data_IF_198990895839
#
_entry.id   IF_198990895839
#
_cell.length_a   1.000
_cell.length_b   1.000
_cell.length_c   1.000
_cell.angle_alpha   90.00
_cell.angle_beta   90.00
_cell.angle_gamma   90.00
#
_symmetry.space_group_name_H-M   'P 1'
#
loop_
_entity.id
_entity.type
_entity.pdbx_description
1 polymer ?
#
# COMPACT_ATOMS: atom_id res chain seq x y z
N UNK A 1 18.26 -9.38 -1.11
CA UNK A 1 16.97 -10.74 -0.97
C UNK A 1 15.41 -10.17 -1.40
N UNK A 2 14.81 -10.46 -2.46
CA UNK A 2 13.68 -10.28 -2.89
C UNK A 2 12.63 -10.25 -1.54
N UNK A 3 11.81 -9.76 -1.46
CA UNK A 3 10.97 -9.72 -0.63
C UNK A 3 9.58 -10.37 -1.23
N UNK A 4 9.23 -10.00 -2.70
CA UNK A 4 8.26 -10.26 -3.92
C UNK A 4 9.21 -10.67 -4.98
N UNK A 5 8.21 -12.13 -5.48
CA UNK A 5 8.99 -12.28 -6.87
C UNK A 5 7.74 -12.54 -7.74
N UNK A 6 7.51 -12.15 -8.85
CA UNK A 6 6.75 -12.13 -9.83
C UNK A 6 7.17 -12.31 -11.34
N UNK A 7 6.82 -13.77 -11.52
CA UNK A 7 7.32 -14.00 -12.48
C UNK A 7 6.00 -15.07 -13.51
N UNK A 8 6.02 -14.30 -14.75
CA UNK A 8 4.73 -14.67 -16.22
C UNK A 8 3.44 -14.80 -15.24
N UNK A 9 2.77 -13.52 -14.32
CA UNK A 9 1.46 -13.62 -13.61
C UNK A 9 0.58 -13.31 -14.28
N UNK A 10 -0.59 -14.13 -14.37
CA UNK A 10 -1.67 -13.88 -15.11
C UNK A 10 -2.66 -13.75 -13.71
N UNK A 11 -3.59 -12.71 -13.86
CA UNK A 11 -4.88 -12.22 -12.80
C UNK A 11 -5.96 -12.41 -14.29
N UNK A 12 -6.78 -12.77 -13.27
CA UNK A 12 -8.35 -12.86 -13.49
C UNK A 12 -9.36 -12.92 -12.50
N UNK A 13 -10.55 -12.92 -13.03
CA UNK A 13 -11.42 -14.05 -12.14
C UNK A 13 -12.41 -14.70 -13.15
N UNK A 14 -13.03 -15.82 -12.74
CA UNK A 14 -14.04 -16.35 -13.48
C UNK A 14 -13.36 -17.01 -15.01
N UNK A 15 -12.51 -16.94 -15.54
CA UNK A 15 -11.91 -17.16 -16.58
C UNK A 15 -11.72 -16.00 -17.46
N UNK A 16 -11.48 -14.59 -16.69
CA UNK A 16 -11.64 -13.27 -17.59
C UNK A 16 -9.95 -13.03 -16.69
N UNK A 17 -9.35 -12.66 -17.80
CA UNK A 17 -8.44 -12.33 -17.64
C UNK A 17 -8.22 -10.86 -17.82
N UNK A 18 -7.54 -9.91 -16.28
CA UNK A 18 -7.46 -8.82 -16.27
C UNK A 18 -6.12 -8.07 -16.39
N UNK A 19 -5.07 -9.01 -15.95
CA UNK A 19 -3.98 -8.32 -16.46
C UNK A 19 -2.96 -9.69 -16.71
N UNK A 20 -1.64 -9.72 -17.87
CA UNK A 20 -1.19 -11.22 -18.26
C UNK A 20 0.18 -10.85 -18.21
N UNK A 21 0.89 -11.44 -17.95
CA UNK A 21 2.38 -11.85 -18.15
C UNK A 21 2.69 -10.61 -16.97
N UNK A 22 2.56 -10.29 -16.26
CA UNK A 22 3.39 -9.70 -14.90
C UNK A 22 4.63 -9.69 -14.19
N UNK A 23 5.57 -9.35 -14.61
CA UNK A 23 7.28 -9.55 -14.10
C UNK A 23 7.43 -7.82 -13.60
N UNK A 24 7.95 -8.93 -12.57
CA UNK A 24 8.22 -7.60 -11.13
C UNK A 24 8.81 -8.24 -10.08
N UNK A 25 9.95 -7.49 -9.55
CA UNK A 25 10.26 -7.77 -8.32
C UNK A 25 10.56 -7.08 -6.91
N UNK A 26 10.29 -7.40 -5.93
CA UNK A 26 10.62 -6.09 -4.75
C UNK A 26 11.20 -6.12 -3.49
N UNK A 27 12.30 -5.67 -3.96
CA UNK A 27 13.68 -5.96 -3.27
C UNK A 27 13.75 -5.12 -1.72
N UNK A 28 13.77 -5.22 -0.78
CA UNK A 28 13.51 -4.68 0.81
C UNK A 28 14.17 -3.42 0.86
N UNK A 29 13.34 -2.62 1.39
CA UNK A 29 13.76 -1.35 1.36
C UNK A 29 13.46 -0.33 0.47
N UNK A 30 12.67 -1.08 -1.02
CA UNK A 30 11.99 -0.61 -2.50
C UNK A 30 11.01 0.08 -2.29
N UNK A 31 10.48 1.18 -2.92
CA UNK A 31 9.07 1.65 -2.54
C UNK A 31 8.70 1.60 -3.92
N UNK A 32 8.20 0.64 -4.25
CA UNK A 32 7.08 0.57 -5.59
C UNK A 32 5.65 1.24 -5.55
N UNK A 33 5.63 1.93 -6.74
CA UNK A 33 4.48 2.07 -7.38
C UNK A 33 3.89 1.87 -8.16
N UNK A 34 2.58 0.83 -8.12
CA UNK A 34 1.72 0.50 -9.17
C UNK A 34 0.66 1.98 -9.39
N UNK A 35 0.95 1.82 -10.98
CA UNK A 35 0.13 2.83 -11.38
C UNK A 35 -0.82 2.36 -12.98
N UNK A 36 -1.45 2.96 -13.40
CA UNK A 36 -2.02 2.33 -14.53
C UNK A 36 -3.68 2.59 -14.66
N UNK A 37 -4.13 2.67 -16.00
CA UNK A 37 -5.46 2.82 -16.12
C UNK A 37 -6.95 1.88 -15.50
N UNK A 38 -7.89 2.90 -15.01
CA UNK A 38 -9.15 1.77 -14.69
C UNK A 38 -9.34 0.54 -15.20
N UNK A 39 -9.70 -0.61 -14.66
CA UNK A 39 -9.55 -1.94 -14.65
C UNK A 39 -8.21 -2.49 -15.50
N UNK A 40 -6.93 -2.16 -15.33
CA UNK A 40 -5.97 -3.10 -15.42
C UNK A 40 -5.39 -3.99 -14.52
N UNK A 41 -6.20 -4.19 -13.47
CA UNK A 41 -5.45 -5.51 -12.77
C UNK A 41 -4.97 -4.73 -11.38
N UNK A 42 -5.10 -3.68 -11.06
CA UNK A 42 -4.73 -3.70 -10.01
C UNK A 42 -4.80 -3.65 -8.26
N UNK A 43 -5.95 -3.78 -8.28
CA UNK A 43 -6.77 -4.54 -7.24
C UNK A 43 -6.32 -5.36 -6.91
N UNK A 44 -6.37 -6.67 -8.46
CA UNK A 44 -6.31 -7.59 -8.40
C UNK A 44 -5.35 -8.35 -8.04
N UNK A 45 -3.64 -7.41 -7.98
CA UNK A 45 -2.68 -7.79 -7.63
C UNK A 45 -2.67 -7.40 -6.54
N UNK A 46 -2.92 -6.39 -5.49
CA UNK A 46 -3.01 -6.01 -4.29
C UNK A 46 -3.78 -7.62 -3.43
N UNK A 47 -4.97 -8.08 -4.36
CA UNK A 47 -5.78 -8.97 -3.28
C UNK A 47 -4.83 -9.72 -3.75
N UNK A 48 -4.08 -10.71 -4.66
CA UNK A 48 -3.24 -11.57 -4.96
C UNK A 48 -1.77 -11.27 -4.07
N UNK A 49 -1.31 -10.28 -4.09
CA UNK A 49 -0.58 -10.37 -3.33
C UNK A 49 -0.58 -10.84 -1.43
N UNK A 50 -1.90 -10.01 -1.16
CA UNK A 50 -2.27 -10.64 0.40
C UNK A 50 -2.71 -12.35 0.53
N UNK A 51 -2.96 -12.74 -1.20
CA UNK A 51 -3.09 -14.25 -0.85
C UNK A 51 -4.95 -14.07 -1.24
N UNK A 52 -5.84 -13.63 -1.23
CA UNK A 52 -6.91 -13.23 -1.12
C UNK A 52 -8.01 -14.19 -2.65
N UNK A 53 -6.91 -13.68 -3.43
CA UNK A 53 -6.94 -14.71 -4.78
C UNK A 53 -5.93 -15.35 -5.39
N UNK A 54 -5.79 -16.39 -5.87
CA UNK A 54 -4.97 -17.22 -6.60
C UNK A 54 -4.55 -16.56 -7.94
N UNK A 55 -3.74 -16.91 -8.64
CA UNK A 55 -2.99 -16.34 -9.61
C UNK A 55 -3.57 -17.06 -10.93
N UNK A 56 -3.87 -17.07 -11.96
CA UNK A 56 -4.38 -17.84 -12.89
C UNK A 56 -3.41 -18.27 -13.79
N UNK A 57 -2.09 -18.05 -13.71
CA UNK A 57 -1.03 -18.22 -14.27
C UNK A 57 0.60 -17.71 -13.87
N UNK A 58 1.29 -18.42 -13.70
CA UNK A 58 2.71 -17.76 -13.04
C UNK A 58 3.01 -17.98 -11.32
N UNK A 59 3.81 -17.58 -11.22
CA UNK A 59 4.19 -17.55 -9.70
C UNK A 59 4.57 -16.27 -9.10
N UNK A 60 3.92 -15.89 -7.82
CA UNK A 60 4.33 -14.88 -7.10
C UNK A 60 4.88 -15.68 -5.62
N UNK A 61 6.07 -15.72 -5.66
CA UNK A 61 6.81 -15.73 -4.58
C UNK A 61 6.92 -14.91 -3.45
N UNK A 62 6.69 -15.08 -2.27
CA UNK A 62 7.37 -14.45 -0.94
C UNK A 62 8.50 -14.71 -0.31
N UNK A 63 9.56 -13.80 -0.68
CA UNK A 63 10.69 -14.29 -0.03
C UNK A 63 11.09 -13.59 1.53
N UNK A 64 12.63 -13.36 1.43
CA UNK A 64 13.00 -13.43 2.98
C UNK A 64 12.10 -13.50 4.21
N UNK A 65 11.09 -14.83 4.00
CA UNK A 65 10.41 -15.29 5.41
C UNK A 65 9.55 -14.34 5.51
N UNK A 66 9.21 -13.74 4.76
CA UNK A 66 8.00 -12.49 4.38
C UNK A 66 6.61 -13.68 4.54
N UNK A 67 5.57 -13.22 5.72
CA UNK A 67 4.35 -14.14 5.12
C UNK A 67 2.84 -13.20 5.08
N UNK A 68 2.07 -13.63 4.70
CA UNK A 68 1.20 -12.88 3.72
C UNK A 68 0.46 -12.28 5.50
N UNK A 69 0.21 -12.50 6.75
CA UNK A 69 -0.30 -12.16 7.59
C UNK A 69 0.50 -10.97 8.18
N UNK A 70 1.90 -10.83 7.63
CA UNK A 70 2.55 -9.90 8.36
C UNK A 70 2.99 -8.88 6.97
N UNK A 71 1.96 -8.73 6.38
CA UNK A 71 2.06 -7.45 5.02
C UNK A 71 0.89 -6.33 6.43
N UNK A 72 1.54 -5.60 6.40
CA UNK A 72 0.49 -4.51 6.70
C UNK A 72 -0.19 -3.34 6.00
N UNK A 73 -1.23 -3.80 5.37
CA UNK A 73 -2.32 -3.36 5.02
C UNK A 73 -3.26 -2.29 4.95
N UNK A 74 -3.76 -1.53 4.20
CA UNK A 74 -4.23 -0.28 4.21
C UNK A 74 -5.18 -0.07 3.02
N UNK A 75 -6.31 -0.61 3.09
CA UNK A 75 -7.19 -1.03 2.26
C UNK A 75 -8.07 0.72 1.56
N UNK A 76 -8.04 0.68 0.23
CA UNK A 76 -9.05 1.96 -0.63
C UNK A 76 -10.53 2.19 0.87
N UNK A 77 -10.57 3.38 1.15
CA UNK A 77 -11.44 4.05 2.26
C UNK A 77 -12.53 3.81 1.31
N UNK A 78 -13.91 3.25 1.94
CA UNK A 78 -15.38 3.35 1.60
C UNK A 78 -16.40 4.48 3.03
N UNK A 79 -17.06 4.57 2.88
CA UNK A 79 -18.08 5.57 3.43
C UNK A 79 -18.30 4.74 4.92
N UNK A 80 -18.61 3.43 4.74
CA UNK A 80 -19.15 2.83 6.37
C UNK A 80 -17.62 2.72 6.83
N UNK A 81 -16.37 2.66 6.67
CA UNK A 81 -15.46 2.60 7.39
C UNK A 81 -15.13 3.87 8.16
N UNK A 82 -15.21 5.06 7.32
CA UNK A 82 -15.02 6.75 7.62
C UNK A 82 -15.62 6.61 9.15
N UNK A 83 -17.26 5.84 9.49
CA UNK A 83 -18.21 6.32 10.66
C UNK A 83 -18.17 5.07 11.92
N UNK A 84 -16.81 4.44 12.04
CA UNK A 84 -16.79 3.47 12.93
C UNK A 84 -16.46 4.16 14.23
N UNK A 85 -17.75 3.78 15.01
CA UNK A 85 -17.68 4.60 16.33
C UNK A 85 -16.49 3.96 17.33
N UNK A 86 -15.18 3.75 17.14
CA UNK A 86 -13.74 3.62 18.30
C UNK A 86 -13.44 4.55 18.45
N UNK A 87 -11.98 4.36 19.56
CA UNK A 87 -11.51 5.49 19.69
C UNK A 87 -10.56 4.84 18.62
N UNK A 88 -9.31 6.00 18.52
CA UNK A 88 -7.93 5.89 17.57
C UNK A 88 -7.15 5.09 18.33
N UNK A 89 -6.98 4.42 18.98
CA UNK A 89 -5.91 3.85 19.93
C UNK A 89 -6.54 2.35 19.58
N UNK A 90 -7.95 2.25 19.95
CA UNK A 90 -8.58 0.82 19.60
C UNK A 90 -7.98 0.19 17.87
N UNK A 91 -8.73 1.32 17.26
CA UNK A 91 -8.50 1.54 15.68
C UNK A 91 -6.81 0.88 15.40
N UNK A 92 -6.31 1.74 15.64
CA UNK A 92 -4.63 1.15 15.94
C UNK A 92 -4.18 -0.11 16.61
N UNK A 93 -4.83 -0.73 17.97
CA UNK A 93 -4.33 -1.66 18.08
C UNK A 93 -4.91 -2.99 17.67
N UNK A 94 -6.01 -2.77 17.06
CA UNK A 94 -6.56 -3.64 16.11
C UNK A 94 -5.80 -4.32 15.41
N UNK A 95 -4.45 -3.29 14.64
CA UNK A 95 -3.83 -3.49 13.78
C UNK A 95 -2.92 -5.24 13.94
N UNK A 96 -2.63 -5.16 15.79
CA UNK A 96 -1.82 -6.42 16.05
C UNK A 96 -2.46 -7.54 16.59
N UNK A 97 -4.07 -7.69 15.82
CA UNK A 97 -4.85 -8.99 16.17
C UNK A 97 -4.06 -10.51 15.30
N UNK A 98 -3.74 -9.85 14.25
CA UNK A 98 -3.02 -11.30 13.70
C UNK A 98 -2.08 -11.75 14.24
N UNK A 99 -1.13 -10.93 15.27
CA UNK A 99 -0.02 -11.39 15.81
C UNK A 99 -0.82 -11.89 17.73
N UNK A 100 -2.04 -11.68 17.59
CA UNK A 100 -2.64 -11.53 19.08
C UNK A 100 -2.71 -13.43 19.47
N UNK A 101 -2.03 -13.50 20.70
CA UNK A 101 -2.13 -14.85 21.06
C UNK A 101 -2.98 -14.79 22.55
N UNK A 102 -4.25 -15.08 22.74
CA UNK A 102 -5.50 -15.22 23.55
C UNK A 102 -6.24 -14.04 23.81
N UNK A 103 -6.90 -13.67 24.96
CA UNK A 103 -8.24 -12.71 25.12
C UNK A 103 -7.61 -11.40 24.61
N UNK A 104 -6.59 -11.12 25.43
CA UNK A 104 -5.93 -9.70 25.88
C UNK A 104 -4.92 -9.21 25.12
N UNK A 105 -4.53 -7.95 24.53
CA UNK A 105 -3.09 -7.34 23.94
C UNK A 105 -2.77 -7.15 25.18
N UNK A 106 -1.25 -7.87 24.75
CA UNK A 106 -0.02 -8.32 25.37
C UNK A 106 0.63 -6.91 25.47
N UNK A 107 1.79 -6.58 26.60
CA UNK A 107 2.29 -5.67 26.55
C UNK A 107 3.20 -4.96 25.69
N UNK A 108 3.61 -5.78 24.98
CA UNK A 108 4.42 -5.62 23.72
C UNK A 108 3.38 -4.98 22.49
N UNK A 109 2.16 -5.57 22.20
CA UNK A 109 1.42 -5.44 21.27
C UNK A 109 0.91 -3.78 21.66
N UNK A 110 0.88 -3.13 22.99
CA UNK A 110 0.20 -2.46 23.51
C UNK A 110 1.20 -0.74 22.94
N UNK A 111 2.29 -1.32 23.81
CA UNK A 111 3.58 -0.74 23.22
C UNK A 111 3.95 -0.30 21.57
N UNK A 112 4.38 -1.35 20.89
CA UNK A 112 3.68 -1.40 19.40
C UNK A 112 3.01 -0.29 19.12
N UNK A 113 1.83 -0.45 19.48
CA UNK A 113 0.29 0.34 19.24
C UNK A 113 1.45 2.02 19.39
N UNK A 114 1.35 2.36 20.64
CA UNK A 114 1.56 3.89 20.94
C UNK A 114 2.94 4.06 19.87
N UNK A 115 4.05 3.14 19.58
CA UNK A 115 5.28 3.48 18.75
C UNK A 115 4.85 4.09 17.45
N UNK A 116 3.47 3.21 16.91
CA UNK A 116 2.97 3.58 15.63
C UNK A 116 2.43 4.90 15.57
N UNK A 117 1.67 5.33 16.41
CA UNK A 117 1.19 6.40 16.86
C UNK A 117 1.67 7.66 16.87
N UNK A 118 3.22 7.68 17.74
CA UNK A 118 3.93 8.30 17.72
C UNK A 118 4.63 8.78 16.44
N UNK A 119 5.01 7.84 15.85
CA UNK A 119 5.61 7.70 14.43
C UNK A 119 5.13 8.53 13.16
N UNK A 120 3.70 8.42 13.29
CA UNK A 120 2.73 9.46 12.42
C UNK A 120 1.73 10.74 13.48
N UNK A 121 2.77 11.48 14.19
CA UNK A 121 2.03 12.30 14.95
C UNK A 121 0.42 12.39 14.97
N UNK A 122 -0.11 11.47 16.26
CA UNK A 122 -1.40 11.35 16.32
C UNK A 122 -1.41 10.46 17.82
N UNK A 123 -0.76 10.45 18.32
CA UNK A 123 -0.18 10.13 20.10
C UNK A 123 -1.62 10.96 20.88
N UNK A 124 -1.70 12.71 20.85
CA UNK A 124 -3.03 13.25 21.15
C UNK A 124 -4.13 13.05 20.67
N UNK A 125 -4.17 12.16 19.95
CA UNK A 125 -5.62 12.00 19.34
C UNK A 125 -6.10 10.36 19.91
N UNK A 126 -5.17 9.76 20.61
CA UNK A 126 -5.07 8.31 21.42
C UNK A 126 -6.83 7.93 21.87
N UNK A 127 -7.09 9.17 22.42
CA UNK A 127 -8.52 9.02 23.25
C UNK A 127 -10.15 9.21 22.24
N UNK A 128 -10.00 10.27 21.00
CA UNK A 128 -10.37 10.74 20.39
C UNK A 128 -11.44 9.57 19.25
N UNK A 129 -12.79 9.77 19.32
CA UNK A 129 -13.30 8.82 18.69
C UNK A 129 -13.07 8.97 17.28
N UNK A 130 -12.47 7.73 16.39
CA UNK A 130 -11.85 7.71 15.00
C UNK A 130 -12.89 8.49 14.02
N UNK A 131 -14.15 8.37 13.88
CA UNK A 131 -15.53 9.05 12.99
C UNK A 131 -15.62 10.52 13.40
N UNK A 132 -15.27 11.25 14.40
CA UNK A 132 -14.94 12.74 14.99
C UNK A 132 -13.40 13.15 14.01
N UNK A 133 -12.58 12.54 13.32
CA UNK A 133 -10.98 13.22 12.71
C UNK A 133 -11.40 13.42 11.34
N UNK A 134 -10.81 14.56 10.96
CA UNK A 134 -10.79 14.57 9.67
C UNK A 134 -10.00 13.40 8.57
N UNK A 135 -10.21 13.55 6.90
CA UNK A 135 -10.02 12.63 6.33
C UNK A 135 -8.10 12.17 6.08
N UNK A 136 -7.87 13.35 6.47
CA UNK A 136 -6.03 13.43 6.94
C UNK A 136 -5.66 12.28 7.86
N UNK A 137 -6.39 12.39 9.15
CA UNK A 137 -5.98 12.45 10.43
C UNK A 137 -6.76 10.67 10.59
N UNK A 138 -7.82 10.58 9.92
CA UNK A 138 -8.16 9.06 9.61
C UNK A 138 -7.46 8.13 9.28
N UNK A 139 -6.83 8.74 7.78
CA UNK A 139 -6.13 8.04 6.93
C UNK A 139 -4.52 7.75 8.32
N UNK A 140 -3.94 9.03 8.86
CA UNK A 140 -2.68 8.63 9.92
C UNK A 140 -3.15 7.59 10.43
N UNK A 141 -4.63 7.56 11.36
CA UNK A 141 -4.78 6.02 12.03
C UNK A 141 -4.72 4.93 11.33
N UNK A 142 -5.59 4.89 10.20
CA UNK A 142 -5.59 3.45 9.36
C UNK A 142 -3.93 3.15 9.00
N UNK A 143 -2.91 3.74 8.31
CA UNK A 143 -1.63 3.80 8.05
C UNK A 143 -0.87 3.07 9.53
N UNK A 144 -1.07 4.09 11.12
CA UNK A 144 -0.78 3.11 12.56
C UNK A 144 -1.42 2.03 12.19
N UNK A 145 -2.42 1.51 11.89
CA UNK A 145 -3.30 0.63 12.50
C UNK A 145 -2.00 -0.59 11.12
N UNK A 146 -1.98 0.33 9.91
CA UNK A 146 -1.21 -1.40 9.12
C UNK A 146 0.46 -1.41 9.68
N UNK A 147 0.77 -0.30 10.39
CA UNK A 147 2.44 -0.52 10.92
C UNK A 147 2.09 -1.43 12.05
N UNK A 148 1.55 -1.54 13.18
CA UNK A 148 0.94 -2.61 13.73
C UNK A 148 1.05 -4.12 13.28
N UNK A 149 1.25 -4.46 12.23
CA UNK A 149 1.24 -5.79 11.58
C UNK A 149 1.92 -6.14 10.89
N UNK A 150 3.06 -5.30 10.55
CA UNK A 150 4.24 -5.07 9.62
C UNK A 150 5.32 -4.68 10.68
N UNK A 151 6.85 -4.83 10.15
CA UNK A 151 8.11 -4.61 10.07
C UNK A 151 8.53 -4.86 8.81
N UNK A 152 7.99 -4.93 7.71
CA UNK A 152 9.12 -5.69 6.73
C UNK A 152 8.26 -4.36 5.20
N UNK A 153 7.00 -5.22 5.40
CA UNK A 153 6.00 -4.43 4.26
C UNK A 153 4.90 -3.83 4.21
N UNK A 154 4.73 -2.42 3.92
CA UNK A 154 3.45 -2.01 4.20
C UNK A 154 2.61 -1.92 2.43
N UNK A 155 1.50 -2.46 2.03
CA UNK A 155 0.52 -2.58 1.22
C UNK A 155 -0.63 -1.61 0.81
N UNK A 156 -0.29 -0.80 0.47
CA UNK A 156 -1.24 0.77 -0.03
C UNK A 156 -2.28 0.94 -0.76
N UNK A 157 -3.12 0.89 -1.29
CA UNK A 157 -4.54 0.75 -2.04
C UNK A 157 -5.28 1.89 -2.14
N UNK A 158 -4.95 2.93 -2.86
CA UNK A 158 -5.54 4.44 -3.01
C UNK A 158 -5.20 5.05 -1.74
N UNK A 159 -4.37 5.37 -1.29
CA UNK A 159 -4.46 5.93 0.38
C UNK A 159 -4.82 7.06 0.31
N UNK A 160 -4.54 8.50 -0.55
CA UNK A 160 -4.92 9.53 -1.02
C UNK A 160 -6.35 9.68 -1.49
N UNK A 161 -6.91 8.98 -2.04
CA UNK A 161 -8.41 9.32 -2.70
C UNK A 161 -9.24 10.45 -2.17
N UNK A 162 -9.71 11.16 -2.64
CA UNK A 162 -10.69 12.19 -1.75
C UNK A 162 -9.98 13.12 -0.54
N UNK A 163 -8.80 12.87 -0.42
CA UNK A 163 -7.92 13.84 0.08
C UNK A 163 -7.70 15.31 -0.47
N UNK A 164 -7.48 16.70 -0.21
CA UNK A 164 -7.09 17.22 -0.20
C UNK A 164 -5.61 17.74 -0.51
N UNK A 165 -5.30 18.19 -1.43
CA UNK A 165 -3.57 18.35 -2.09
C UNK A 165 -2.51 18.97 -0.81
N UNK A 166 -2.78 19.32 -0.05
CA UNK A 166 -1.97 19.76 1.02
C UNK A 166 -1.97 18.24 1.96
N UNK A 167 -2.90 18.03 1.93
CA UNK A 167 -2.81 16.41 3.29
C UNK A 167 -2.23 15.28 2.25
N UNK A 168 -2.68 15.34 0.92
CA UNK A 168 -1.90 14.21 0.03
C UNK A 168 -0.61 14.47 0.14
N UNK A 169 0.51 15.61 0.50
CA UNK A 169 1.22 15.41 -0.06
C UNK A 169 2.31 15.29 1.22
N UNK A 170 1.42 15.64 2.41
CA UNK A 170 2.04 15.34 3.24
C UNK A 170 1.98 13.76 3.62
N UNK A 171 0.50 13.26 3.42
CA UNK A 171 0.95 11.75 3.49
C UNK A 171 2.31 10.88 2.73
N UNK A 172 2.16 11.66 1.39
CA UNK A 172 3.05 10.75 0.57
C UNK A 172 4.86 10.91 1.61
N UNK A 173 4.86 12.47 2.15
CA UNK A 173 6.57 12.50 3.26
C UNK A 173 6.25 11.69 3.93
N UNK A 174 4.90 11.13 4.69
CA UNK A 174 5.25 10.53 5.91
C UNK A 174 5.34 9.23 5.29
N UNK A 175 4.68 8.39 4.48
CA UNK A 175 5.03 7.34 3.76
C UNK A 175 7.19 7.17 3.20
N UNK A 176 7.42 8.16 2.91
CA UNK A 176 8.77 8.35 2.35
C UNK A 176 9.61 7.94 3.60
N UNK A 177 9.44 8.68 4.93
CA UNK A 177 9.65 8.37 6.05
C UNK A 177 9.63 7.25 6.40
N UNK A 178 8.60 6.76 6.28
CA UNK A 178 8.68 4.94 7.16
C UNK A 178 9.28 4.19 6.35
N UNK A 179 9.35 4.60 5.04
CA UNK A 179 10.28 3.46 4.08
C UNK A 179 11.83 4.07 4.56
N UNK A 180 12.03 5.20 4.54
CA UNK A 180 13.65 5.42 4.26
C UNK A 180 14.03 5.71 6.02
N UNK A 181 13.68 6.16 7.22
CA UNK A 181 13.88 5.85 8.58
C UNK A 181 14.11 4.20 8.84
N UNK A 182 12.65 3.66 8.67
CA UNK A 182 12.36 2.56 9.04
C UNK A 182 12.85 1.01 8.60
N UNK A 183 13.15 1.24 7.48
CA UNK A 183 13.11 0.54 6.20
C UNK A 183 12.66 -0.62 5.79
N UNK A 184 10.78 0.48 5.77
CA UNK A 184 10.07 -0.66 5.68
C UNK A 184 9.63 -0.88 4.07
N UNK A 185 9.61 -1.61 3.40
CA UNK A 185 8.97 -1.74 1.93
C UNK A 185 7.80 -1.50 1.68
N UNK A 186 7.86 -0.45 0.67
CA UNK A 186 6.36 -0.08 0.24
C UNK A 186 5.91 -0.44 -0.97
N UNK A 187 4.78 -0.87 -1.04
CA UNK A 187 4.21 -0.90 -2.51
C UNK A 187 2.47 -0.39 -2.20
N UNK A 188 2.28 0.71 -2.96
CA UNK A 188 1.72 2.09 -3.44
C UNK A 188 0.78 1.86 -4.44
N UNK A 189 -0.13 1.40 -4.75
CA UNK A 189 -1.14 1.95 -5.59
C UNK A 189 -1.40 3.48 -5.69
N UNK A 190 -1.85 4.10 -6.95
CA UNK A 190 -1.74 5.65 -6.97
C UNK A 190 -2.60 5.62 -8.50
N UNK A 191 -3.13 6.33 -8.57
CA UNK A 191 -3.81 7.43 -9.62
C UNK A 191 -2.32 8.48 -9.97
N UNK A 192 -2.17 8.95 -9.09
CA UNK A 192 -1.21 10.11 -8.99
C UNK A 192 0.26 9.74 -9.96
N UNK A 193 0.27 10.02 -10.90
CA UNK A 193 1.62 9.62 -11.61
C UNK A 193 2.45 10.81 -11.13
N UNK A 194 2.43 11.86 -10.60
CA UNK A 194 3.22 13.05 -10.42
C UNK A 194 3.89 12.37 -8.94
N UNK A 195 3.09 12.28 -7.62
CA UNK A 195 3.32 11.54 -6.64
C UNK A 195 3.94 10.13 -6.82
N UNK A 196 3.82 9.48 -7.52
CA UNK A 196 4.39 8.29 -7.95
C UNK A 196 6.05 8.10 -8.34
N UNK A 197 6.40 9.44 -9.50
CA UNK A 197 7.86 9.61 -10.13
C UNK A 197 8.83 10.19 -9.02
N UNK A 198 7.74 10.93 -7.95
CA UNK A 198 8.50 11.72 -7.07
C UNK A 198 9.32 11.15 -5.52
N UNK A 199 7.56 9.94 -5.24
CA UNK A 199 8.43 9.32 -3.94
C UNK A 199 9.10 7.67 -4.18
N UNK A 200 8.67 7.08 -5.40
CA UNK A 200 9.12 6.22 -5.82
C UNK A 200 10.55 5.72 -6.03
N UNK A 201 10.65 4.43 -5.62
CA UNK A 201 12.01 4.16 -6.47
C UNK A 201 11.50 3.40 -7.47
N UNK A 202 10.77 2.74 -7.52
CA UNK A 202 10.24 1.79 -8.70
C UNK A 202 8.90 1.64 -9.00
N UNK A 203 8.85 2.02 -10.27
CA UNK A 203 7.16 1.76 -10.94
C UNK A 203 6.75 0.25 -11.83
N UNK A 204 6.01 0.20 -11.73
CA UNK A 204 4.89 -1.03 -11.73
C UNK A 204 4.06 -0.12 -12.92
N UNK A 205 3.84 -0.16 -14.09
CA UNK A 205 2.76 0.83 -14.73
C UNK A 205 1.71 -1.05 -15.24
N UNK A 206 0.89 -0.82 -15.02
CA UNK A 206 0.08 -2.07 -15.62
C UNK A 206 -1.14 -1.74 -16.34
N UNK A 207 -1.05 -2.09 -17.75
CA UNK A 207 -2.08 -2.20 -19.02
C UNK A 207 -2.22 -3.10 -19.24
N UNK A 208 -3.87 -3.23 -19.83
CA UNK A 208 -4.57 -4.47 -20.36
C UNK A 208 -3.76 -5.48 -20.85
N UNK A 209 -2.39 -4.84 -21.81
CA UNK A 209 -2.11 -5.81 -22.44
C UNK A 209 -0.05 -5.99 -22.22
N UNK A 210 -0.12 -5.96 -21.09
CA UNK A 210 1.21 -6.30 -20.43
C UNK A 210 1.56 -5.62 -19.85
N UNK A 211 2.75 -5.10 -19.06
CA UNK A 211 3.42 -4.10 -17.85
C UNK A 211 5.00 -3.39 -17.77
N UNK A 212 5.26 -2.20 -17.51
CA UNK A 212 6.47 -1.99 -17.36
C UNK A 212 6.69 -1.93 -16.09
N UNK A 213 7.88 -2.35 -15.83
CA UNK A 213 8.55 -2.53 -14.69
C UNK A 213 10.13 -1.94 -14.53
N UNK A 214 9.95 -1.13 -13.59
CA UNK A 214 11.80 -0.73 -13.77
C UNK A 214 11.66 0.64 -13.02
N UNK A 215 13.48 0.97 -12.53
CA UNK A 215 13.20 2.11 -11.80
C UNK A 215 12.52 3.76 -12.40
N UNK A 216 12.14 4.44 -11.45
CA UNK A 216 11.50 5.84 -11.88
C UNK A 216 13.01 6.72 -13.13
N UNK A 217 13.70 6.04 -13.32
CA UNK A 217 14.39 6.81 -14.25
C UNK A 217 14.12 6.23 -15.39
N UNK A 218 14.35 5.32 -15.50
CA UNK A 218 14.07 4.14 -16.67
C UNK A 218 12.81 4.39 -17.17
N UNK A 219 11.30 4.45 -15.77
CA UNK A 219 10.33 4.81 -16.69
C UNK A 219 10.11 5.97 -17.20
N UNK A 220 10.63 6.95 -16.57
CA UNK A 220 10.66 8.64 -17.07
C UNK A 220 10.80 8.26 -18.67
N UNK A 221 12.27 7.64 -19.01
CA UNK A 221 12.84 7.52 -20.32
C UNK A 221 11.93 6.77 -21.10
N UNK A 222 11.02 5.65 -20.60
CA UNK A 222 9.87 4.91 -21.70
C UNK A 222 8.97 5.40 -22.47
N UNK A 223 8.47 4.63 -23.45
CA UNK A 223 7.91 4.79 -24.46
C UNK A 223 6.32 5.06 -23.66
N UNK A 224 6.17 3.64 -22.78
CA UNK A 224 5.23 3.79 -21.81
C UNK A 224 4.75 4.85 -21.03
N UNK A 225 5.92 5.65 -20.42
CA UNK A 225 5.70 6.94 -19.85
C UNK A 225 5.16 8.21 -21.00
N UNK A 226 6.06 8.08 -22.14
CA UNK A 226 5.55 9.32 -23.13
C UNK A 226 3.76 8.93 -23.58
N UNK A 227 3.55 7.87 -24.09
CA UNK A 227 2.04 7.55 -24.10
C UNK A 227 1.38 7.92 -23.68
N UNK A 228 1.25 7.67 -22.32
CA UNK A 228 0.21 7.81 -20.99
C UNK A 228 0.53 9.68 -20.24
N UNK A 229 1.64 10.45 -20.35
CA UNK A 229 1.69 11.51 -19.94
C UNK A 229 1.41 12.40 -21.09
N UNK A 230 1.53 12.28 -22.21
CA UNK A 230 0.77 12.95 -23.69
C UNK A 230 -0.44 12.84 -23.49
N UNK A 231 -1.42 11.78 -22.95
CA UNK A 231 -2.70 11.78 -22.92
C UNK A 231 -3.44 12.58 -21.88
N UNK A 232 -2.95 13.05 -20.72
CA UNK A 232 -2.80 13.72 -19.87
C UNK A 232 -2.61 15.52 -20.29
N UNK A 233 -2.37 16.07 -21.10
CA UNK A 233 -2.63 17.31 -21.68
C UNK A 233 -3.15 17.85 -22.63
N UNK A 234 -3.82 16.46 -22.92
CA UNK A 234 -5.40 17.16 -24.07
C UNK A 234 -6.94 16.62 -23.19
N UNK A 235 -6.86 16.16 -22.62
CA UNK A 235 -7.54 16.37 -21.13
C UNK A 235 -8.22 17.32 -20.61
#
# INVERSE_FOLDING_TARGET
>A
MALIDCKGVSLGYEGNIVAKDLNFRVEKGDYLCIVGENGSGKSTLVKSVLGLIETHSGHLHMGDGLKKREIGYLPQQNAAQRDFPASVYEVVLSGCLASKKGVFFSKAQKQLAAESMEKLDITELKDRCYRELSGGQQQRVLLARALCATKKLLLLDEPVTGLDPVVTADFYRIIKRINREYGITVIMVSHDLYSAVNYATHILHMKRDGSFFGTVGEYLSSDVYKAFSGGERNA
#
